data_IF_826063094124
#
_entry.id   IF_826063094124
#
_cell.length_a   1.000
_cell.length_b   1.000
_cell.length_c   1.000
_cell.angle_alpha   90.00
_cell.angle_beta   90.00
_cell.angle_gamma   90.00
#
_symmetry.space_group_name_H-M   'P 1'
#
loop_
_entity.id
_entity.type
_entity.pdbx_description
1 polymer ?
#
# COMPACT_ATOMS: atom_id res chain seq x y z
N UNK A 1 -10.82 15.02 -6.61
CA UNK A 1 -9.83 14.64 -7.54
C UNK A 1 -8.83 13.41 -6.61
N UNK A 2 -8.47 12.57 -7.34
CA UNK A 2 -8.25 10.87 -6.36
C UNK A 2 -6.77 10.66 -6.89
N UNK A 3 -5.60 11.64 -6.46
CA UNK A 3 -4.36 11.57 -6.61
C UNK A 3 -4.11 10.93 -6.20
N UNK A 4 -3.80 9.95 -5.13
CA UNK A 4 -2.59 8.97 -5.39
C UNK A 4 -3.31 7.16 -4.47
N UNK A 5 -4.32 6.59 -5.52
CA UNK A 5 -4.81 5.70 -4.90
C UNK A 5 -4.02 4.34 -5.42
N UNK A 6 -4.68 3.21 -4.77
CA UNK A 6 -4.54 2.01 -4.47
C UNK A 6 -4.19 1.65 -5.70
N UNK A 7 -3.03 1.26 -5.67
CA UNK A 7 -2.60 0.61 -7.47
C UNK A 7 -3.50 -0.63 -8.05
N UNK A 8 -3.84 -1.41 -7.27
CA UNK A 8 -4.28 -3.20 -7.61
C UNK A 8 -5.67 -3.34 -7.42
N UNK A 9 -6.58 -2.66 -6.38
CA UNK A 9 -7.60 -2.37 -5.89
C UNK A 9 -9.05 -1.91 -7.07
N UNK A 10 -8.56 -0.61 -7.58
CA UNK A 10 -9.70 -0.05 -8.44
C UNK A 10 -10.05 -1.00 -9.67
N UNK A 11 -9.29 -1.42 -10.60
CA UNK A 11 -9.44 -2.32 -11.89
C UNK A 11 -10.51 -3.18 -11.63
N UNK A 12 -11.28 -3.67 -10.82
CA UNK A 12 -11.90 -4.51 -10.87
C UNK A 12 -13.74 -4.01 -10.31
N UNK A 13 -13.47 -2.76 -10.07
CA UNK A 13 -14.82 -2.39 -9.62
C UNK A 13 -15.92 -1.54 -10.37
N UNK A 14 -17.24 -1.63 -10.10
CA UNK A 14 -18.26 -1.12 -10.76
C UNK A 14 -17.96 0.68 -10.58
N UNK A 15 -18.51 1.69 -11.36
CA UNK A 15 -18.23 2.96 -11.41
C UNK A 15 -18.87 3.21 -9.45
N UNK A 16 -20.36 3.03 -9.65
CA UNK A 16 -21.41 3.15 -8.29
C UNK A 16 -20.54 3.36 -7.02
N UNK A 17 -19.73 2.04 -6.94
CA UNK A 17 -18.82 1.66 -5.84
C UNK A 17 -17.86 2.01 -5.29
N UNK A 18 -17.03 2.78 -6.62
CA UNK A 18 -15.16 2.59 -6.64
C UNK A 18 -15.66 4.34 -5.15
N UNK A 19 -16.25 5.29 -4.99
CA UNK A 19 -16.08 6.34 -4.22
C UNK A 19 -15.71 5.48 -2.54
N UNK A 20 -17.00 5.20 -2.38
CA UNK A 20 -16.87 4.36 -0.86
C UNK A 20 -15.82 3.44 -0.52
N UNK A 21 -15.49 2.61 -1.64
CA UNK A 21 -14.11 1.93 -1.74
C UNK A 21 -12.93 2.43 -1.46
N UNK A 22 -13.00 3.50 -2.17
CA UNK A 22 -11.48 4.61 -2.07
C UNK A 22 -11.18 4.71 -0.72
N UNK A 23 -12.62 5.45 -0.22
CA UNK A 23 -12.71 6.03 1.29
C UNK A 23 -12.51 4.83 2.02
N UNK A 24 -12.78 3.15 2.25
CA UNK A 24 -12.25 2.38 2.98
C UNK A 24 -10.71 1.96 2.73
N UNK A 25 -10.51 2.44 1.63
CA UNK A 25 -8.82 1.96 1.40
C UNK A 25 -7.73 3.04 2.11
N UNK A 26 -8.75 4.04 1.25
CA UNK A 26 -7.57 5.52 2.23
C UNK A 26 -7.77 4.82 3.70
N UNK A 27 -8.65 4.86 4.57
CA UNK A 27 -8.71 4.75 6.25
C UNK A 27 -8.04 3.17 6.32
N UNK A 28 -8.04 2.57 5.96
CA UNK A 28 -7.13 1.45 6.38
C UNK A 28 -5.76 1.62 5.81
N UNK A 29 -5.16 2.24 5.24
CA UNK A 29 -3.89 2.85 4.86
C UNK A 29 -3.42 4.03 5.36
N UNK A 30 -4.73 5.09 5.94
CA UNK A 30 -3.99 6.12 7.29
C UNK A 30 -3.98 5.12 8.40
N UNK A 31 -4.99 3.95 8.98
CA UNK A 31 -4.75 3.14 10.63
C UNK A 31 -3.13 2.96 10.20
N UNK A 32 -2.52 1.82 8.45
CA UNK A 32 -1.58 1.78 9.07
C UNK A 32 -0.74 2.51 8.75
N UNK A 33 -0.35 3.80 8.27
CA UNK A 33 0.49 4.84 8.71
C UNK A 33 1.10 5.39 10.08
N UNK A 34 -0.65 5.53 10.71
CA UNK A 34 -0.43 6.12 12.02
C UNK A 34 -0.09 5.05 13.04
N UNK A 35 0.10 3.26 12.49
CA UNK A 35 0.60 2.89 13.59
C UNK A 35 2.48 2.64 12.78
N UNK A 36 2.48 2.82 11.93
CA UNK A 36 3.61 2.99 12.10
C UNK A 36 4.81 4.50 12.46
N UNK A 37 3.60 5.91 12.31
CA UNK A 37 4.69 6.61 13.27
C UNK A 37 4.19 6.65 14.71
N UNK A 38 3.43 5.47 15.30
CA UNK A 38 3.28 5.48 16.68
C UNK A 38 4.49 4.33 17.29
N UNK A 39 4.27 3.09 16.28
CA UNK A 39 5.40 1.60 16.88
C UNK A 39 6.67 1.84 15.77
N UNK A 40 6.79 2.38 14.80
CA UNK A 40 7.94 1.67 13.44
C UNK A 40 8.52 2.62 13.31
N UNK A 41 9.99 2.27 13.21
CA UNK A 41 11.32 2.69 13.36
C UNK A 41 11.33 3.97 12.65
N UNK A 42 11.63 5.11 13.62
CA UNK A 42 11.79 6.20 12.78
C UNK A 42 12.38 6.82 12.29
N UNK A 43 13.74 5.92 11.03
CA UNK A 43 13.80 6.36 10.06
C UNK A 43 12.92 5.78 8.67
N UNK A 44 11.95 5.01 9.26
CA UNK A 44 10.90 4.64 7.55
C UNK A 44 10.00 5.99 7.91
N UNK A 45 9.42 5.91 8.86
CA UNK A 45 8.72 7.43 8.73
C UNK A 45 9.52 8.79 8.40
N UNK A 46 10.48 9.07 8.59
CA UNK A 46 11.46 10.71 8.05
C UNK A 46 11.74 10.47 6.99
N UNK A 47 12.02 8.85 5.98
CA UNK A 47 12.06 8.66 4.76
C UNK A 47 10.75 9.23 3.96
N UNK A 48 9.97 8.35 4.26
CA UNK A 48 8.17 8.71 3.88
C UNK A 48 7.92 10.18 3.56
N UNK A 49 7.99 10.83 5.15
CA UNK A 49 7.68 12.31 5.25
C UNK A 49 8.39 13.13 4.37
N UNK A 50 10.14 12.77 4.08
CA UNK A 50 10.42 13.15 4.03
C UNK A 50 10.50 13.54 2.02
N UNK A 51 10.03 12.92 1.61
CA UNK A 51 9.35 12.13 0.37
C UNK A 51 7.87 12.97 0.08
N UNK A 52 7.16 12.72 0.76
CA UNK A 52 6.16 13.61 0.50
C UNK A 52 6.30 15.12 0.43
N UNK A 53 7.70 15.37 1.71
CA UNK A 53 7.57 16.98 2.11
C UNK A 53 8.24 17.63 0.73
N UNK A 54 9.38 16.81 0.04
CA UNK A 54 10.19 17.76 -0.48
C UNK A 54 9.70 17.31 -2.26
N UNK A 55 8.61 16.70 -2.30
CA UNK A 55 7.76 17.29 -3.86
C UNK A 55 6.71 17.75 -3.20
N UNK A 56 6.20 17.74 -2.28
CA UNK A 56 4.97 18.52 -1.98
C UNK A 56 3.33 17.48 -2.73
N UNK A 57 3.69 16.16 -2.69
CA UNK A 57 2.78 15.50 -3.04
C UNK A 57 2.03 15.00 -2.30
N UNK A 58 0.46 14.92 -2.60
CA UNK A 58 -0.56 14.80 -1.91
C UNK A 58 -0.70 13.17 -1.25
N UNK A 59 -1.37 13.19 -0.07
CA UNK A 59 -1.35 12.12 0.69
C UNK A 59 -2.72 10.99 -0.04
N UNK A 60 -3.06 9.99 0.09
CA UNK A 60 -4.11 9.43 -0.14
C UNK A 60 -5.03 9.82 0.75
N UNK A 61 -6.23 10.74 -0.04
CA UNK A 61 -7.20 11.52 0.56
C UNK A 61 -7.89 11.48 -0.59
N UNK A 62 -9.14 10.69 -0.73
CA UNK A 62 -10.51 10.56 -1.27
C UNK A 62 -10.98 11.52 -1.68
N UNK A 63 -10.44 12.93 -1.44
CA UNK A 63 -11.34 14.23 -1.57
C UNK A 63 -12.70 14.49 -0.55
N UNK A 64 -12.73 13.67 0.22
CA UNK A 64 -13.52 13.64 0.89
C UNK A 64 -13.24 15.30 2.09
N UNK A 65 -11.95 15.64 2.10
CA UNK A 65 -11.53 16.60 3.05
C UNK A 65 -10.75 17.50 1.90
N UNK A 66 -10.46 17.48 0.56
CA UNK A 66 -9.89 17.56 -0.41
C UNK A 66 -8.85 18.40 -0.06
N UNK A 67 -7.49 17.68 0.55
CA UNK A 67 -6.46 18.18 1.25
C UNK A 67 -6.62 19.15 2.04
N UNK A 68 -7.75 19.68 2.10
CA UNK A 68 -8.28 20.43 3.62
C UNK A 68 -7.43 19.97 5.12
N UNK A 69 -7.77 20.57 6.35
CA UNK A 69 -6.55 20.17 7.44
C UNK A 69 -7.17 19.41 8.29
N UNK A 70 -8.58 18.93 7.62
CA UNK A 70 -9.34 17.67 8.37
C UNK A 70 -8.96 16.49 7.87
N UNK A 71 -7.80 15.85 8.93
CA UNK A 71 -7.21 14.71 8.58
C UNK A 71 -8.15 13.63 9.38
N UNK A 72 -9.47 13.62 8.86
CA UNK A 72 -10.28 12.24 9.59
C UNK A 72 -10.25 10.82 8.99
N UNK A 73 -10.02 10.13 9.52
CA UNK A 73 -10.36 8.34 8.75
C UNK A 73 -11.66 7.41 9.69
N UNK A 74 -12.14 6.74 9.01
CA UNK A 74 -13.14 5.79 9.71
C UNK A 74 -12.57 4.02 9.44
N UNK A 75 -12.73 3.88 10.76
CA UNK A 75 -12.47 2.46 11.35
C UNK A 75 -13.52 1.66 11.50
N UNK A 76 -14.68 0.59 10.63
CA UNK A 76 -15.45 0.19 11.20
C UNK A 76 -14.95 -1.20 12.04
N UNK A 77 -14.76 -1.34 13.29
CA UNK A 77 -14.85 -2.15 14.32
C UNK A 77 -16.27 -3.17 14.69
N UNK A 78 -16.55 -4.56 14.26
CA UNK A 78 -17.30 -5.18 15.07
C UNK A 78 -19.38 -4.08 14.80
N UNK A 79 -19.03 -3.60 13.83
CA UNK A 79 -20.39 -2.44 13.34
C UNK A 79 -20.10 -1.35 14.32
N UNK A 80 -18.98 -1.04 14.61
CA UNK A 80 -19.33 0.30 15.51
C UNK A 80 -17.80 1.55 14.57
N UNK A 81 -18.34 2.18 13.49
CA UNK A 81 -17.54 3.06 13.46
C UNK A 81 -16.33 3.66 14.14
N UNK A 82 -15.32 3.32 14.19
CA UNK A 82 -14.79 4.15 14.92
C UNK A 82 -13.89 5.47 13.78
N UNK A 83 -13.82 6.76 14.35
CA UNK A 83 -13.40 8.02 13.58
C UNK A 83 -12.30 8.35 14.55
N UNK A 84 -11.05 8.24 13.36
CA UNK A 84 -10.11 9.48 14.11
C UNK A 84 -9.73 10.72 13.53
N UNK A 85 -9.71 11.70 14.61
CA UNK A 85 -9.70 13.07 14.03
C UNK A 85 -7.90 13.74 14.20
N UNK A 86 -7.90 14.54 13.20
CA UNK A 86 -6.57 15.29 13.48
C UNK A 86 -5.22 13.81 13.23
N UNK A 87 -5.12 13.17 12.09
CA UNK A 87 -4.89 12.04 12.07
C UNK A 87 -4.16 12.17 11.32
N UNK A 88 -2.87 11.93 10.58
CA UNK A 88 -2.47 11.82 9.31
C UNK A 88 -2.99 10.85 8.33
N UNK A 89 -2.68 11.14 7.09
CA UNK A 89 -3.58 10.04 5.76
C UNK A 89 -2.14 9.63 5.93
N UNK A 90 -2.15 8.57 4.74
CA UNK A 90 -1.13 7.63 4.05
C UNK A 90 -0.07 8.30 3.40
N UNK A 91 0.93 7.91 3.23
CA UNK A 91 1.52 8.48 1.76
C UNK A 91 1.02 7.33 0.33
N UNK A 92 1.34 8.40 -0.65
CA UNK A 92 0.78 7.99 -1.73
C UNK A 92 1.09 6.81 -1.88
N UNK A 93 0.03 6.43 -2.98
CA UNK A 93 0.43 5.11 -3.57
C UNK A 93 0.59 3.61 -2.41
N UNK A 94 -0.29 2.91 -2.79
CA UNK A 94 0.00 1.26 -2.14
C UNK A 94 -0.87 0.00 -2.74
N UNK A 95 -0.43 -1.21 -2.10
CA UNK A 95 -1.42 -2.28 -2.86
C UNK A 95 -2.10 -3.09 -1.56
N UNK A 96 -2.98 -4.07 -2.26
CA UNK A 96 -3.92 -4.92 -1.59
C UNK A 96 -2.59 -6.31 -1.10
N UNK A 97 -2.79 -7.20 -0.73
CA UNK A 97 -2.40 -8.29 -1.08
C UNK A 97 -3.18 -9.10 -0.48
N UNK A 98 -3.31 -10.81 -1.18
CA UNK A 98 -4.08 -11.58 -1.57
C UNK A 98 -2.93 -13.13 -1.75
N UNK A 99 -2.67 -13.85 -0.97
CA UNK A 99 -1.60 -14.69 -0.76
C UNK A 99 -0.79 -14.64 -1.50
N UNK A 100 0.04 -13.30 -1.69
CA UNK A 100 1.15 -12.62 -2.76
C UNK A 100 1.98 -13.50 -2.20
N UNK A 101 2.68 -13.64 -3.75
CA UNK A 101 3.97 -14.34 -3.56
C UNK A 101 4.78 -13.53 -5.14
N UNK A 102 6.12 -13.48 -5.03
CA UNK A 102 6.86 -13.30 -5.70
C UNK A 102 8.22 -13.94 -5.94
N UNK A 103 8.86 -13.82 -6.88
CA UNK A 103 10.13 -14.78 -6.87
C UNK A 103 11.18 -13.44 -6.23
N UNK A 104 12.32 -13.54 -5.85
CA UNK A 104 13.36 -12.89 -5.50
C UNK A 104 14.13 -11.77 -6.62
N UNK A 105 13.47 -10.32 -6.32
CA UNK A 105 13.86 -9.42 -7.02
C UNK A 105 13.76 -8.02 -5.83
N UNK A 106 14.78 -7.02 -6.73
CA UNK A 106 14.70 -5.61 -6.44
C UNK A 106 14.14 -4.31 -7.04
N UNK A 107 13.59 -3.25 -6.78
CA UNK A 107 12.71 -2.50 -7.13
C UNK A 107 13.80 -0.89 -6.69
N UNK A 108 13.43 -0.34 -7.55
CA UNK A 108 13.69 1.30 -7.32
C UNK A 108 12.79 1.81 -6.82
N UNK A 109 13.03 2.32 -5.72
CA UNK A 109 11.84 3.49 -5.08
C UNK A 109 12.44 4.83 -5.10
N UNK A 110 11.71 6.04 -5.37
CA UNK A 110 11.84 7.27 -5.02
C UNK A 110 12.36 8.13 -3.78
N UNK A 111 12.25 6.97 -2.71
CA UNK A 111 12.48 6.82 -1.09
C UNK A 111 13.06 5.65 -1.28
N UNK A 112 13.56 5.59 -0.16
CA UNK A 112 14.72 4.45 0.92
C UNK A 112 13.65 3.03 1.17
N UNK A 113 12.64 3.34 2.01
CA UNK A 113 11.86 1.99 3.17
C UNK A 113 10.66 2.39 2.28
N UNK A 114 10.00 0.59 1.94
CA UNK A 114 8.63 0.19 2.06
C UNK A 114 8.32 -0.44 2.67
N UNK A 115 6.94 -0.63 3.04
CA UNK A 115 6.51 -0.97 4.09
C UNK A 115 5.04 -2.21 3.90
N UNK A 116 4.83 -3.23 4.33
CA UNK A 116 3.80 -3.98 4.65
C UNK A 116 3.12 -4.31 6.10
N UNK A 117 2.10 -4.32 5.92
CA UNK A 117 0.81 -5.03 7.16
C UNK A 117 0.29 -6.70 6.54
N UNK A 118 0.43 -7.29 7.59
CA UNK A 118 -0.33 -8.32 6.93
C UNK A 118 -1.20 -8.39 8.26
N UNK A 119 -2.88 -8.15 7.26
CA UNK A 119 -3.45 -8.08 8.71
C UNK A 119 -3.96 -9.51 9.02
N UNK A 120 -4.33 -10.83 7.83
CA UNK A 120 -4.57 -11.55 8.35
C UNK A 120 -4.15 -13.02 8.23
N UNK A 121 -3.64 -13.42 8.73
CA UNK A 121 -2.86 -14.88 8.38
C UNK A 121 -3.42 -16.13 9.03
N UNK A 122 -3.90 -17.32 8.12
CA UNK A 122 -4.01 -18.59 8.79
C UNK A 122 -3.10 -19.35 9.23
N UNK A 123 -3.14 -19.04 10.90
CA UNK A 123 -2.23 -20.05 11.53
C UNK A 123 -1.95 -21.26 11.24
N UNK A 124 -2.35 -22.39 10.31
CA UNK A 124 -1.86 -23.42 9.86
C UNK A 124 -1.41 -23.56 8.22
N UNK A 125 -1.19 -21.72 8.04
CA UNK A 125 -0.55 -22.01 6.62
C UNK A 125 0.84 -21.64 6.30
N UNK A 126 1.41 -22.51 5.61
CA UNK A 126 2.79 -22.47 5.18
C UNK A 126 2.80 -21.71 3.79
N UNK A 127 4.36 -20.85 4.26
CA UNK A 127 4.76 -20.56 2.99
C UNK A 127 4.10 -18.62 3.03
N UNK A 128 4.24 -18.03 1.91
CA UNK A 128 3.93 -16.61 1.74
C UNK A 128 4.96 -15.66 3.03
N UNK A 129 6.16 -16.64 3.37
CA UNK A 129 7.47 -15.78 3.74
C UNK A 129 7.82 -14.55 3.06
N UNK A 130 8.09 -13.32 4.12
CA UNK A 130 8.94 -12.64 3.44
C UNK A 130 10.46 -12.56 3.72
N UNK A 131 11.36 -12.88 2.92
CA UNK A 131 12.56 -13.03 2.55
C UNK A 131 13.32 -11.47 2.09
N UNK A 132 14.45 -11.24 3.18
CA UNK A 132 15.64 -10.22 2.04
C UNK A 132 16.61 -11.24 2.21
N UNK A 133 16.96 -11.51 0.96
CA UNK A 133 17.59 -12.46 0.39
C UNK A 133 19.38 -11.39 0.56
N UNK A 134 19.25 -10.26 0.50
CA UNK A 134 20.39 -9.66 0.31
C UNK A 134 21.31 -9.87 1.90
N UNK A 135 21.03 -10.15 2.87
CA UNK A 135 21.18 -10.41 4.28
C UNK A 135 20.57 -12.36 4.31
N UNK A 136 20.18 -12.30 3.50
CA UNK A 136 19.61 -14.14 4.28
C UNK A 136 18.54 -14.39 5.06
N UNK A 137 17.53 -13.08 5.16
CA UNK A 137 17.04 -12.86 6.85
C UNK A 137 15.55 -13.87 6.29
N UNK A 138 14.90 -14.16 6.67
CA UNK A 138 13.53 -15.02 6.75
C UNK A 138 13.29 -14.09 7.57
N UNK A 139 11.54 -13.80 7.42
CA UNK A 139 10.76 -13.27 8.37
C UNK A 139 9.66 -14.08 7.97
N UNK A 140 9.24 -14.90 9.37
CA UNK A 140 7.87 -15.86 9.16
C UNK A 140 6.76 -14.98 9.05
N UNK A 141 5.64 -14.79 8.54
CA UNK A 141 5.06 -14.47 8.30
C UNK A 141 3.68 -14.48 9.81
N UNK A 142 2.88 -13.57 9.89
CA UNK A 142 2.12 -13.91 11.49
C UNK A 142 1.12 -13.24 10.75
N UNK A 143 -0.38 -13.33 11.75
CA UNK A 143 -1.56 -12.40 11.52
C UNK A 143 -0.62 -11.10 12.22
N UNK A 144 -1.24 -10.17 12.29
CA UNK A 144 -0.93 -8.22 12.60
C UNK A 144 0.43 -8.09 12.94
N UNK A 145 1.41 -8.28 11.50
CA UNK A 145 2.35 -8.02 11.93
C UNK A 145 3.19 -7.39 10.92
N UNK A 146 3.86 -6.17 10.81
CA UNK A 146 4.32 -5.07 9.81
C UNK A 146 5.63 -5.35 9.42
N UNK A 147 6.42 -5.20 8.23
CA UNK A 147 7.33 -5.65 7.72
C UNK A 147 8.21 -4.42 7.17
N UNK A 148 9.15 -3.86 7.07
CA UNK A 148 10.25 -2.83 6.84
C UNK A 148 11.35 -3.19 5.45
N UNK A 149 11.07 -2.42 4.53
CA UNK A 149 12.08 -2.98 4.05
C UNK A 149 13.03 -1.75 2.85
N UNK A 150 13.81 -1.95 2.76
CA UNK A 150 14.55 -0.90 1.41
C UNK A 150 14.40 -1.78 0.06
N UNK A 151 13.52 -1.17 -0.83
CA UNK A 151 13.05 -2.32 -1.93
C UNK A 151 14.51 -2.38 -2.70
N UNK A 152 15.74 -1.97 -3.02
CA UNK A 152 16.29 -1.95 -3.53
C UNK A 152 17.22 -2.96 -3.41
N UNK A 153 16.92 -3.71 -2.03
CA UNK A 153 17.58 -5.03 -1.94
C UNK A 153 17.06 -5.73 -2.29
N UNK A 154 17.57 -6.91 -3.01
CA UNK A 154 17.30 -8.49 -3.19
C UNK A 154 16.25 -9.00 -2.24
N UNK A 155 14.82 -9.24 -2.65
CA UNK A 155 13.89 -9.39 -1.26
C UNK A 155 12.59 -10.14 -2.50
N UNK A 156 12.20 -11.21 -1.60
CA UNK A 156 10.34 -11.88 -2.23
C UNK A 156 10.46 -12.33 -1.23
N UNK A 157 8.86 -13.10 -1.63
CA UNK A 157 7.53 -13.75 -0.94
C UNK A 157 7.71 -15.57 -1.21
N UNK A 158 7.82 -15.99 -0.31
CA UNK A 158 7.70 -17.71 -0.95
C UNK A 158 6.10 -18.18 -1.43
N UNK A 159 6.05 -18.88 -2.32
CA UNK A 159 4.67 -19.65 -2.52
C UNK A 159 3.91 -20.15 -1.49
N UNK A 160 2.96 -19.99 -1.48
CA UNK A 160 1.84 -19.94 -0.62
C UNK A 160 1.35 -21.98 -0.87
N UNK A 161 1.53 -22.03 0.46
CA UNK A 161 1.48 -23.66 0.22
C UNK A 161 0.00 -24.42 0.09
N UNK A 162 -0.41 -24.14 -1.02
CA UNK A 162 -1.86 -24.23 -1.34
C UNK A 162 -1.74 -25.11 -2.50
N UNK A 163 -3.17 -25.99 -2.74
CA UNK A 163 -2.92 -26.49 -4.10
C UNK A 163 -3.45 -25.67 -4.79
N UNK A 164 -2.79 -25.61 -6.18
CA UNK A 164 -2.59 -24.78 -7.24
C UNK A 164 -4.37 -24.93 -8.00
N UNK A 165 -5.30 -23.64 -8.08
CA UNK A 165 -6.57 -23.76 -8.39
C UNK A 165 -6.83 -22.30 -9.25
N UNK A 166 -7.31 -22.44 -10.65
CA UNK A 166 -7.15 -21.63 -11.31
C UNK A 166 -8.34 -20.31 -11.21
N UNK A 167 -9.28 -20.79 -10.16
CA UNK A 167 -10.16 -20.06 -9.11
C UNK A 167 -9.87 -18.88 -7.96
N UNK A 168 -8.35 -19.36 -7.99
CA UNK A 168 -7.92 -18.69 -6.45
C UNK A 168 -7.78 -20.17 -5.98
N UNK A 169 -7.01 -20.19 -4.57
CA UNK A 169 -7.00 -20.80 -3.62
C UNK A 169 -7.65 -20.32 -2.66
N UNK A 170 -7.78 -20.93 -1.39
CA UNK A 170 -8.18 -20.41 -0.21
C UNK A 170 -7.57 -19.33 0.56
N UNK A 171 -8.10 -18.06 1.08
CA UNK A 171 -7.42 -17.59 1.47
C UNK A 171 -6.48 -17.53 2.97
N UNK A 172 -5.25 -17.59 2.44
CA UNK A 172 -4.31 -17.80 3.47
C UNK A 172 -3.47 -16.70 4.40
N UNK A 173 -3.58 -15.79 3.90
CA UNK A 173 -2.75 -14.21 3.54
C UNK A 173 -3.63 -13.15 3.35
N UNK A 174 -3.86 -11.95 4.24
CA UNK A 174 -4.11 -10.85 3.02
C UNK A 174 -3.34 -9.62 4.20
N UNK A 175 -3.29 -8.54 3.14
CA UNK A 175 -2.71 -7.59 3.92
C UNK A 175 -2.63 -6.41 2.91
N UNK A 176 -1.64 -5.65 3.33
CA UNK A 176 -1.59 -3.99 2.21
C UNK A 176 -0.20 -3.74 2.60
N UNK A 177 0.53 -2.81 1.54
CA UNK A 177 1.73 -2.39 1.67
C UNK A 177 2.18 -1.03 0.98
N UNK A 178 2.59 -0.19 1.63
CA UNK A 178 3.49 0.87 1.34
C UNK A 178 4.53 1.08 0.18
N UNK A 179 4.15 1.02 -1.11
CA UNK A 179 5.21 0.48 -2.11
C UNK A 179 4.95 2.02 -3.13
N UNK A 180 5.37 2.70 -3.13
CA UNK A 180 5.60 3.71 -4.46
C UNK A 180 6.67 3.66 -5.86
N UNK A 181 5.66 3.89 -6.66
CA UNK A 181 6.52 4.01 -7.48
C UNK A 181 7.63 4.88 -8.35
N UNK A 182 8.56 4.81 -8.67
CA UNK A 182 9.37 5.51 -9.36
C UNK A 182 9.08 6.51 -10.20
N UNK A 183 8.08 6.24 -11.22
CA UNK A 183 7.22 7.10 -12.10
C UNK A 183 6.64 8.19 -11.32
N UNK A 184 5.92 8.36 -10.57
CA UNK A 184 5.16 8.90 -8.97
C UNK A 184 5.93 10.36 -9.37
N UNK A 185 7.01 10.69 -8.97
CA UNK A 185 7.31 12.17 -8.97
C UNK A 185 7.47 12.63 -10.20
N UNK A 186 8.18 12.46 -11.36
CA UNK A 186 7.91 12.55 -12.65
C UNK A 186 6.22 13.15 -12.95
N UNK A 187 5.23 11.82 -12.97
CA UNK A 187 4.11 12.38 -13.07
C UNK A 187 3.55 13.48 -12.48
N UNK A 188 3.32 13.47 -11.05
CA UNK A 188 3.49 14.19 -10.02
C UNK A 188 4.25 16.08 -10.50
N UNK A 189 4.96 16.32 -11.22
CA UNK A 189 5.60 17.34 -11.73
C UNK A 189 4.98 17.53 -12.88
N UNK A 190 4.83 16.78 -13.77
CA UNK A 190 3.96 16.85 -15.06
C UNK A 190 2.90 17.60 -14.80
N UNK A 191 2.08 16.98 -13.79
CA UNK A 191 0.55 17.35 -13.11
C UNK A 191 0.83 18.78 -12.97
N UNK A 192 1.79 19.01 -11.78
CA UNK A 192 1.92 20.60 -11.16
C UNK A 192 1.96 21.50 -12.66
N UNK A 193 2.93 21.15 -13.37
CA UNK A 193 3.30 21.89 -14.44
C UNK A 193 2.00 22.32 -15.57
N UNK A 194 0.99 21.36 -15.49
CA UNK A 194 -0.16 21.55 -16.43
C UNK A 194 0.07 20.52 -17.27
N UNK A 195 1.08 19.95 -17.81
CA UNK A 195 1.83 19.21 -19.00
C UNK A 195 0.73 17.78 -19.15
N UNK A 196 0.48 17.16 -17.92
CA UNK A 196 -0.70 16.04 -17.79
C UNK A 196 -1.94 16.19 -17.36
N UNK A 197 -2.96 16.00 -17.73
CA UNK A 197 -4.20 16.25 -17.38
C UNK A 197 -4.37 15.52 -16.05
N UNK A 198 -5.79 15.33 -15.42
CA UNK A 198 -5.94 14.66 -13.90
C UNK A 198 -6.45 13.31 -14.39
N UNK A 199 -6.97 12.94 -15.50
CA UNK A 199 -7.27 11.18 -16.11
C UNK A 199 -6.04 10.61 -16.16
N UNK A 200 -4.80 11.63 -16.77
CA UNK A 200 -3.33 10.91 -17.41
C UNK A 200 -2.78 10.44 -15.86
N UNK A 201 -2.63 11.37 -15.07
CA UNK A 201 -2.04 10.85 -13.54
C UNK A 201 -2.89 9.93 -12.57
N UNK A 202 -4.14 9.57 -12.75
CA UNK A 202 -4.99 9.30 -12.20
C UNK A 202 -4.74 7.62 -12.49
N UNK A 203 -4.37 7.11 -13.80
CA UNK A 203 -4.01 6.29 -14.49
C UNK A 203 -2.70 5.62 -14.01
N UNK A 204 -1.33 6.73 -13.35
CA UNK A 204 -0.41 6.70 -13.08
C UNK A 204 -0.38 5.97 -11.53
N UNK A 205 -1.10 6.21 -11.16
CA UNK A 205 -1.90 6.26 -9.72
C UNK A 205 -2.43 5.05 -9.58
N UNK A 206 -3.26 4.59 -10.37
CA UNK A 206 -3.85 3.41 -9.97
C UNK A 206 -3.11 2.10 -10.96
N UNK A 207 -2.33 2.11 -11.70
CA UNK A 207 -1.38 1.57 -12.42
C UNK A 207 -0.63 0.50 -11.78
N UNK A 208 -1.13 -0.20 -11.82
CA UNK A 208 -0.28 -1.73 -10.72
C UNK A 208 0.08 -2.62 -11.93
N UNK A 209 1.06 -3.02 -11.98
CA UNK A 209 1.60 -4.20 -12.99
C UNK A 209 0.19 -5.48 -11.91
N UNK A 210 -0.23 -5.86 -12.73
CA UNK A 210 -1.26 -6.97 -12.63
C UNK A 210 -0.12 -8.12 -12.41
N UNK A 211 0.22 -8.88 -11.82
CA UNK A 211 1.11 -10.21 -11.49
C UNK A 211 -0.09 -10.92 -11.36
N UNK A 212 -0.78 -11.27 -12.85
CA UNK A 212 -1.41 -12.61 -12.62
C UNK A 212 -0.03 -13.39 -12.69
N UNK A 213 -0.58 -14.17 -11.37
CA UNK A 213 0.15 -15.24 -11.11
C UNK A 213 -0.86 -16.38 -11.81
N UNK A 214 -0.31 -16.64 -13.39
CA UNK A 214 -0.74 -18.06 -14.06
C UNK A 214 0.72 -18.60 -13.48
#
# INVERSE_FOLDING_TARGET
MNFDFVRNFLIRLDEDNKHDQRVEAASVFALFWNLIRSYGPRDVVEDFEGFITSLGIFRMDPGIHGGGPERQYTIPINGINIVFDDADMAPPQGVFGRNYARHVHFERHPHLFAAAWTTFRNPKAKGCNFYNSSYAIRIQSSCNYACFWQPQHWHGTSLPNVQYSETGGPLIQSGLSLVTSNRLPNAFQSFVNGTMGEAAMEEHCSGGEIYDHT
#
